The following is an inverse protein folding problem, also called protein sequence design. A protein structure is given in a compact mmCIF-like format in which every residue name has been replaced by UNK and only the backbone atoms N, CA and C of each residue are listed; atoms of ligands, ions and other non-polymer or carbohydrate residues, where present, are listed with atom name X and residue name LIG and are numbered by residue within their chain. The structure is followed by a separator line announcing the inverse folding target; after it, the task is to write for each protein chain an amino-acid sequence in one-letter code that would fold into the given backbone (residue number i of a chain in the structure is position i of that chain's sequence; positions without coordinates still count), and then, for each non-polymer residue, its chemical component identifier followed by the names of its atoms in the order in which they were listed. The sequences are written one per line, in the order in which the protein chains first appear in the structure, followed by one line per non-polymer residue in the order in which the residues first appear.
data_IF_082500297124
#
_entry.id   IF_082500297124
#
_cell.length_a   1.000
_cell.length_b   1.000
_cell.length_c   1.000
_cell.angle_alpha   90.00
_cell.angle_beta   90.00
_cell.angle_gamma   90.00
#
_symmetry.space_group_name_H-M   'P 1'
#
loop_
_entity.id
_entity.type
_entity.pdbx_description
1 polymer ?
#
# COMPACT_ATOMS: atom_id res chain seq x y z
N UNK A 1 4.81 -13.41 4.39
CA UNK A 1 5.52 -12.06 4.10
C UNK A 1 7.33 -11.38 4.46
N UNK A 2 8.52 -11.39 3.76
CA UNK A 2 9.56 -10.69 4.36
C UNK A 2 9.09 -9.44 4.64
N UNK A 3 8.50 -8.35 4.07
CA UNK A 3 7.97 -7.63 4.39
C UNK A 3 7.21 -7.32 5.94
N UNK A 4 6.65 -8.09 5.51
CA UNK A 4 5.38 -8.01 7.18
C UNK A 4 6.37 -8.23 8.25
N UNK A 5 7.05 -9.09 8.46
CA UNK A 5 8.04 -9.47 9.43
C UNK A 5 8.97 -9.01 9.29
N UNK A 6 9.09 -8.11 8.44
CA UNK A 6 10.36 -6.98 8.92
C UNK A 6 10.03 -5.53 9.60
N UNK A 7 8.99 -5.76 9.81
CA UNK A 7 8.44 -4.37 10.46
C UNK A 7 7.20 -4.71 11.64
N UNK A 8 7.03 -3.58 12.89
CA UNK A 8 5.96 -3.62 13.99
C UNK A 8 5.16 -3.22 13.24
N UNK A 9 4.91 -2.64 11.99
CA UNK A 9 3.46 -1.32 11.60
C UNK A 9 2.46 -2.14 10.93
N UNK A 10 1.26 -2.48 10.86
CA UNK A 10 0.58 -2.66 10.16
C UNK A 10 0.64 -2.21 8.74
N UNK A 11 0.46 -3.83 8.21
CA UNK A 11 0.68 -3.59 6.39
C UNK A 11 -0.74 -4.07 5.96
N UNK A 12 -0.88 -2.77 5.21
CA UNK A 12 -2.05 -2.95 4.30
C UNK A 12 -1.49 -3.56 2.55
N UNK A 13 -2.10 -4.45 2.22
CA UNK A 13 -1.84 -5.08 0.69
C UNK A 13 -3.17 -4.89 -0.11
N UNK A 14 -2.46 -4.60 -1.45
CA UNK A 14 -3.30 -4.79 -2.58
C UNK A 14 -3.83 -5.92 -3.24
N UNK A 15 -4.59 -6.37 -3.06
CA UNK A 15 -5.85 -7.59 -3.16
C UNK A 15 -6.01 -7.73 -4.68
N UNK A 16 -6.25 -6.90 -5.51
CA UNK A 16 -6.95 -6.10 -6.78
C UNK A 16 -8.13 -6.53 -6.95
N UNK A 17 -9.03 -7.78 -7.73
CA UNK A 17 -9.75 -7.91 -8.10
C UNK A 17 -10.42 -9.30 -7.46
N UNK A 18 -9.62 -9.77 -6.41
CA UNK A 18 -9.37 -10.61 -5.81
C UNK A 18 -9.00 -12.00 -7.11
N UNK A 19 -8.64 -11.65 -7.82
CA UNK A 19 -8.30 -13.14 -9.12
C UNK A 19 -9.26 -13.87 -9.59
N UNK A 20 -10.21 -13.07 -9.85
CA UNK A 20 -11.50 -13.63 -10.47
C UNK A 20 -13.07 -13.43 -9.26
N UNK A 21 -13.85 -15.17 -9.22
CA UNK A 21 -15.21 -14.68 -8.97
C UNK A 21 -14.96 -14.96 -6.85
N UNK A 22 -16.27 -15.27 -6.10
CA UNK A 22 -15.89 -15.47 -4.83
C UNK A 22 -15.40 -16.29 -4.27
N UNK A 23 -14.92 -17.26 -5.11
CA UNK A 23 -13.98 -18.42 -4.72
C UNK A 23 -12.55 -18.15 -5.00
N UNK A 24 -12.48 -17.65 -5.89
CA UNK A 24 -10.45 -16.89 -6.07
C UNK A 24 -10.78 -15.71 -5.03
N UNK A 25 -12.16 -15.19 -4.72
CA UNK A 25 -11.70 -14.31 -3.27
C UNK A 25 -11.50 -14.75 -2.13
N UNK A 26 -12.15 -15.99 -1.86
CA UNK A 26 -11.99 -16.88 -0.54
C UNK A 26 -10.17 -17.13 -0.46
N UNK A 27 -9.57 -18.31 -1.75
CA UNK A 27 -8.27 -17.87 -1.90
C UNK A 27 -7.57 -17.02 -1.65
N UNK A 28 -8.03 -15.71 -2.17
CA UNK A 28 -7.17 -14.20 -2.10
C UNK A 28 -6.85 -14.17 -0.27
N UNK A 29 -8.40 -14.15 -0.03
CA UNK A 29 -8.05 -14.14 1.38
C UNK A 29 -7.15 -14.74 2.22
N UNK A 30 -7.54 -15.60 1.93
CA UNK A 30 -6.75 -17.26 3.33
C UNK A 30 -5.26 -17.25 2.66
N UNK A 31 -4.71 -16.82 1.30
CA UNK A 31 -3.52 -16.85 1.38
C UNK A 31 -2.85 -15.34 2.09
N UNK A 32 -3.47 -13.85 1.63
CA UNK A 32 -3.14 -12.75 2.16
C UNK A 32 -2.62 -12.73 3.68
N UNK A 33 -3.92 -13.79 4.50
CA UNK A 33 -3.85 -13.63 6.31
C UNK A 33 -2.62 -14.81 6.28
N UNK A 34 -2.35 -15.35 5.77
CA UNK A 34 -0.73 -16.30 5.85
C UNK A 34 0.79 -15.26 5.95
N UNK A 35 0.31 -14.12 4.85
CA UNK A 35 1.60 -13.23 4.62
C UNK A 35 1.77 -12.84 5.80
N UNK A 36 0.70 -12.67 6.87
CA UNK A 36 1.37 -11.80 7.99
C UNK A 36 1.16 -10.35 7.93
N UNK A 37 0.12 -10.02 6.72
CA UNK A 37 -0.23 -8.49 6.45
C UNK A 37 -1.79 -7.96 7.41
N UNK A 38 -1.72 -6.88 8.10
CA UNK A 38 -3.24 -6.69 8.45
C UNK A 38 -3.84 -6.65 8.14
N UNK A 39 -4.45 -6.24 6.91
CA UNK A 39 -5.19 -6.50 5.90
C UNK A 39 -5.15 -6.36 4.83
N UNK A 40 -6.57 -6.71 3.73
CA UNK A 40 -6.20 -6.25 2.41
C UNK A 40 -7.10 -5.58 1.68
N UNK A 41 -7.44 -4.41 0.57
CA UNK A 41 -8.17 -4.09 0.12
C UNK A 41 -8.43 -4.80 -1.53
N UNK A 42 -9.88 -5.17 -1.74
CA UNK A 42 -10.75 -5.14 -2.83
C UNK A 42 -11.12 -4.87 -3.95
N UNK A 43 -11.31 -4.75 -5.39
CA UNK A 43 -11.90 -4.02 -5.75
C UNK A 43 -13.02 -4.99 -6.67
N UNK A 44 -13.97 -3.73 -7.36
CA UNK A 44 -15.15 -3.99 -8.13
C UNK A 44 -14.75 -4.29 -9.42
N UNK A 45 -13.98 -4.18 -9.68
CA UNK A 45 -13.29 -4.21 -11.16
C UNK A 45 -13.95 -5.99 -12.17
N UNK A 46 -14.08 -5.62 -13.34
CA UNK A 46 -14.32 -6.96 -14.44
C UNK A 46 -12.96 -6.76 -15.03
N UNK A 47 -12.22 -8.61 -14.84
CA UNK A 47 -11.02 -8.71 -15.14
C UNK A 47 -11.16 -9.04 -17.01
N UNK A 48 -10.34 -8.43 -17.55
CA UNK A 48 -9.25 -7.64 -17.01
C UNK A 48 -8.77 -6.59 -16.30
N UNK A 49 -8.40 -6.83 -14.92
CA UNK A 49 -8.11 -5.29 -14.15
C UNK A 49 -7.44 -4.22 -14.96
N UNK A 50 -7.51 -3.12 -14.19
CA UNK A 50 -6.89 -1.90 -14.76
C UNK A 50 -6.29 -1.07 -13.39
N UNK A 51 -5.41 -0.05 -13.51
CA UNK A 51 -5.51 0.63 -12.90
C UNK A 51 -6.36 2.00 -12.80
N UNK A 52 -6.88 1.93 -11.42
CA UNK A 52 -7.72 3.16 -11.21
C UNK A 52 -7.70 4.55 -11.87
N UNK A 53 -6.49 5.03 -12.42
CA UNK A 53 -6.39 6.35 -13.11
C UNK A 53 -6.15 5.83 -14.77
N UNK A 54 -6.71 5.02 -15.50
CA UNK A 54 -6.44 4.17 -16.82
C UNK A 54 -7.11 3.90 -16.93
N UNK A 55 -7.93 4.66 -18.16
CA UNK A 55 -9.58 4.66 -19.03
C UNK A 55 -9.75 2.60 -19.37
N UNK A 56 -10.92 2.90 -19.52
CA UNK A 56 -11.55 1.80 -20.03
C UNK A 56 -11.84 0.70 -19.05
N UNK A 57 -11.86 1.04 -17.69
CA UNK A 57 -12.23 0.49 -16.33
C UNK A 57 -13.57 -0.02 -16.86
N UNK A 58 -13.96 -1.34 -16.09
CA UNK A 58 -15.67 -1.92 -15.90
C UNK A 58 -15.59 -2.58 -15.09
N UNK A 59 -16.55 -2.68 -13.88
CA UNK A 59 -17.22 -3.05 -13.14
C UNK A 59 -18.08 -4.14 -13.35
N UNK A 60 -17.97 -5.08 -12.48
CA UNK A 60 -18.80 -6.76 -12.04
C UNK A 60 -20.06 -5.96 -11.20
N UNK A 61 -21.19 -6.77 -12.48
CA UNK A 61 -22.52 -6.77 -11.54
C UNK A 61 -22.73 -6.37 -9.77
N UNK A 62 -23.61 -5.93 -9.33
CA UNK A 62 -23.12 -5.36 -7.88
C UNK A 62 -23.50 -6.54 -7.22
N UNK A 63 -24.95 -7.82 -7.26
CA UNK A 63 -24.61 -8.83 -6.30
C UNK A 63 -23.05 -9.92 -6.33
N UNK A 64 -22.73 -9.84 -7.78
CA UNK A 64 -20.91 -10.73 -7.65
C UNK A 64 -20.27 -9.69 -7.06
N UNK A 65 -20.31 -8.61 -6.69
CA UNK A 65 -19.66 -7.35 -5.70
C UNK A 65 -19.53 -8.05 -4.39
N UNK A 66 -21.06 -8.04 -4.06
CA UNK A 66 -21.27 -8.15 -2.95
C UNK A 66 -21.16 -9.38 -2.37
N UNK A 67 -21.47 -10.41 -3.02
CA UNK A 67 -20.96 -12.04 -3.34
C UNK A 67 -19.80 -12.16 -2.91
N UNK A 68 -18.37 -11.30 -3.50
CA UNK A 68 -17.14 -11.40 -3.49
C UNK A 68 -17.18 -10.90 -1.59
N UNK A 69 -17.12 -9.15 -1.50
CA UNK A 69 -17.32 -9.13 0.41
C UNK A 69 -17.60 -9.59 0.87
N UNK A 70 -18.96 -10.53 0.84
CA UNK A 70 -19.46 -11.50 1.63
C UNK A 70 -18.26 -12.87 2.01
N UNK A 71 -17.78 -12.85 1.04
CA UNK A 71 -16.96 -14.31 0.76
C UNK A 71 -15.82 -14.22 1.31
N UNK A 72 -15.13 -12.56 1.40
CA UNK A 72 -14.13 -12.49 1.90
C UNK A 72 -14.10 -12.45 3.36
N UNK A 73 -15.26 -11.26 4.20
CA UNK A 73 -15.90 -10.86 5.30
C UNK A 73 -15.91 -12.74 5.78
N UNK A 74 -16.90 -13.84 5.55
CA UNK A 74 -16.56 -14.83 6.11
C UNK A 74 -15.53 -15.60 6.47
N UNK A 75 -14.44 -15.69 5.01
CA UNK A 75 -13.20 -15.99 5.41
C UNK A 75 -12.49 -15.50 6.10
N UNK A 76 -12.10 -14.29 6.31
CA UNK A 76 -11.65 -13.46 7.15
C UNK A 76 -12.32 -13.62 8.89
N UNK A 77 -13.50 -14.04 8.88
CA UNK A 77 -14.00 -14.15 10.50
C UNK A 77 -13.26 -15.40 11.14
N UNK A 78 -13.35 -16.34 10.07
CA UNK A 78 -13.37 -17.72 10.03
C UNK A 78 -11.64 -17.83 10.60
N UNK A 79 -10.91 -17.37 10.05
CA UNK A 79 -8.99 -17.28 9.83
C UNK A 79 -8.53 -16.31 11.02
N UNK A 80 -9.62 -15.41 10.51
CA UNK A 80 -8.30 -13.90 11.91
C UNK A 80 -9.78 -12.70 11.36
N UNK A 81 -10.73 -12.92 13.10
CA UNK A 81 -11.65 -11.91 12.85
C UNK A 81 -11.14 -10.44 13.10
N UNK A 82 -9.61 -10.08 13.50
CA UNK A 82 -8.74 -8.54 13.06
C UNK A 82 -8.63 -8.48 12.20
N UNK A 83 -8.75 -9.39 11.08
CA UNK A 83 -8.12 -9.08 9.92
C UNK A 83 -8.60 -7.89 8.64
N UNK A 84 -8.02 -6.51 8.22
CA UNK A 84 -8.90 -5.92 8.21
C UNK A 84 -9.42 -5.74 6.89
N UNK A 85 -10.33 -5.32 6.17
CA UNK A 85 -11.21 -5.70 4.77
C UNK A 85 -11.72 -4.46 4.36
N UNK A 86 -10.98 -3.83 3.14
CA UNK A 86 -11.55 -2.27 2.40
C UNK A 86 -12.14 -2.90 1.57
N UNK A 87 -13.34 -2.54 0.88
CA UNK A 87 -14.05 -2.53 -0.36
C UNK A 87 -13.62 -1.33 -1.04
N UNK A 88 -12.90 -1.84 -2.34
CA UNK A 88 -12.78 -0.34 -3.14
C UNK A 88 -14.30 -0.84 -4.64
N UNK A 89 -14.65 0.81 -4.34
CA UNK A 89 -15.53 0.61 -6.00
C UNK A 89 -14.50 1.65 -6.67
N UNK A 90 -14.61 1.02 -8.47
CA UNK A 90 -14.16 2.03 -9.02
C UNK A 90 -15.15 2.30 -10.30
N UNK A 91 -16.52 2.34 -9.87
CA UNK A 91 -17.88 3.01 -10.37
C UNK A 91 -17.59 4.17 -10.77
N UNK A 92 -17.18 4.99 -10.24
CA UNK A 92 -16.90 6.79 -10.40
C UNK A 92 -16.56 6.88 -11.90
N UNK A 93 -15.30 6.44 -11.84
CA UNK A 93 -14.98 6.19 -13.54
C UNK A 93 -14.09 5.00 -14.39
N UNK A 94 -15.69 4.20 -14.30
CA UNK A 94 -15.68 3.34 -15.01
C UNK A 94 -16.56 3.44 -16.18
N UNK A 95 -16.88 2.22 -17.07
CA UNK A 95 -17.38 2.66 -18.40
C UNK A 95 -18.96 2.47 -18.09
N UNK A 96 -19.66 3.90 -18.44
CA UNK A 96 -21.56 4.13 -17.30
C UNK A 96 -21.23 4.81 -15.91
N UNK A 97 -20.03 4.33 -15.37
CA UNK A 97 -20.11 4.66 -13.86
C UNK A 97 -20.52 6.10 -13.50
N UNK A 98 -20.74 6.25 -12.23
CA UNK A 98 -21.00 7.78 -11.72
C UNK A 98 -20.91 7.92 -10.77
N UNK A 99 -20.90 9.06 -9.86
CA UNK A 99 -20.56 9.28 -8.44
C UNK A 99 -21.75 8.46 -7.87
N UNK A 100 -23.09 8.63 -8.16
CA UNK A 100 -24.28 8.08 -7.32
C UNK A 100 -24.45 6.47 -7.83
N UNK A 101 -23.71 6.29 -8.70
CA UNK A 101 -23.00 4.11 -8.66
C UNK A 101 -22.39 3.91 -7.66
N UNK A 102 -21.51 5.04 -7.81
CA UNK A 102 -20.20 4.95 -6.50
C UNK A 102 -20.82 4.70 -5.22
N UNK A 103 -21.76 5.56 -4.57
CA UNK A 103 -22.48 5.75 -3.29
C UNK A 103 -23.39 4.63 -3.28
N UNK A 104 -23.92 3.82 -4.23
CA UNK A 104 -24.62 2.94 -4.36
C UNK A 104 -23.88 1.67 -3.44
N UNK A 105 -22.96 1.46 -4.33
CA UNK A 105 -22.06 0.30 -4.06
C UNK A 105 -20.77 0.37 -3.06
N UNK A 106 -20.78 1.50 -2.77
CA UNK A 106 -20.23 1.48 -1.26
C UNK A 106 -20.91 1.44 0.28
N UNK A 107 -22.20 1.84 -0.12
CA UNK A 107 -23.19 1.34 0.93
C UNK A 107 -23.62 -0.33 1.07
N UNK A 108 -23.52 -0.75 -0.17
CA UNK A 108 -24.02 -1.89 -0.10
C UNK A 108 -22.81 -2.76 0.25
N UNK A 109 -21.50 -2.01 0.01
CA UNK A 109 -20.54 -3.16 0.19
C UNK A 109 -20.03 -2.84 2.20
N UNK A 110 -20.57 -1.65 2.22
CA UNK A 110 -20.87 -1.68 3.98
C UNK A 110 -21.25 -2.57 4.61
N UNK A 111 -22.78 -3.01 3.95
CA UNK A 111 -23.51 -3.30 4.77
C UNK A 111 -23.20 -5.42 4.32
N UNK A 112 -22.20 -5.56 3.55
CA UNK A 112 -22.21 -6.73 3.40
C UNK A 112 -20.66 -6.93 4.40
N UNK A 113 -20.47 -5.99 5.40
CA UNK A 113 -19.96 -5.99 6.45
C UNK A 113 -17.90 -5.95 6.49
N UNK A 114 -17.63 -5.21 5.52
CA UNK A 114 -16.45 -4.95 5.26
C UNK A 114 -15.66 -3.41 6.46
N UNK A 115 -14.65 -3.56 6.91
CA UNK A 115 -13.72 -2.43 7.95
C UNK A 115 -14.48 -0.92 6.89
N UNK A 116 -14.30 -0.72 6.00
CA UNK A 116 -13.79 0.42 5.06
C UNK A 116 -13.99 0.11 3.89
N UNK A 117 -14.67 1.88 3.54
CA UNK A 117 -15.08 1.55 2.08
C UNK A 117 -14.00 2.75 1.49
N UNK A 118 -13.86 2.39 0.00
CA UNK A 118 -12.92 3.78 -0.94
C UNK A 118 -13.48 3.65 -2.20
N UNK A 119 -13.84 4.82 -3.03
CA UNK A 119 -14.72 5.13 -4.01
C UNK A 119 -13.20 5.85 -4.79
N UNK A 120 -12.47 4.84 -5.71
CA UNK A 120 -11.50 5.67 -6.26
C UNK A 120 -12.05 6.96 -7.48
N UNK A 121 -11.10 8.09 -7.09
CA UNK A 121 -11.77 9.05 -7.73
C UNK A 121 -10.52 9.33 -8.96
N UNK A 122 -11.47 9.93 -10.37
CA UNK A 122 -11.14 10.16 -11.66
C UNK A 122 -9.96 11.44 -11.55
N UNK A 123 -10.14 12.30 -10.57
CA UNK A 123 -8.66 13.29 -9.78
C UNK A 123 -9.11 14.13 -8.69
N UNK A 124 -8.01 15.11 -8.39
CA UNK A 124 -8.00 15.44 -7.36
C UNK A 124 -8.98 16.27 -6.78
N UNK A 125 -10.19 16.79 -7.88
CA UNK A 125 -10.94 17.75 -7.08
C UNK A 125 -11.69 17.43 -5.93
N UNK A 126 -11.79 18.28 -5.11
CA UNK A 126 -12.84 18.29 -3.84
C UNK A 126 -14.20 17.40 -3.60
N UNK A 127 -14.63 18.44 -4.59
CA UNK A 127 -16.45 17.86 -4.63
C UNK A 127 -17.04 16.31 -5.08
N UNK A 128 -16.65 15.44 -5.87
CA UNK A 128 -16.70 13.99 -5.38
C UNK A 128 -16.13 13.38 -4.39
N UNK A 129 -15.31 13.92 -3.79
CA UNK A 129 -14.77 13.14 -1.97
C UNK A 129 -15.71 13.80 -1.58
N UNK A 130 -15.87 14.89 -1.35
CA UNK A 130 -16.97 15.30 0.08
C UNK A 130 -18.26 14.40 -0.07
N UNK A 131 -18.91 15.01 -1.56
CA UNK A 131 -20.22 13.95 -1.83
C UNK A 131 -20.41 12.41 -1.35
N UNK A 132 -19.03 11.83 -1.79
CA UNK A 132 -19.14 10.65 -1.61
C UNK A 132 -19.11 10.38 0.42
N UNK A 133 -18.11 11.37 1.05
CA UNK A 133 -18.30 11.25 2.53
C UNK A 133 -19.29 11.53 2.99
N UNK A 134 -20.01 12.75 2.39
CA UNK A 134 -21.48 13.05 2.95
C UNK A 134 -22.57 12.14 2.86
N UNK A 135 -22.42 11.58 1.38
CA UNK A 135 -23.58 9.58 1.76
C UNK A 135 -23.51 8.80 2.05
N UNK A 136 -22.16 8.12 2.54
CA UNK A 136 -21.46 7.63 3.16
C UNK A 136 -22.20 7.56 4.60
N UNK A 137 -21.97 8.74 5.21
CA UNK A 137 -22.48 9.38 6.43
C UNK A 137 -23.74 9.28 6.33
N UNK A 138 -24.33 9.32 6.01
CA UNK A 138 -26.17 9.57 6.26
C UNK A 138 -26.49 8.04 6.31
N UNK A 139 -26.18 6.83 5.98
CA UNK A 139 -26.64 5.27 6.00
C UNK A 139 -25.79 4.64 7.43
N UNK A 140 -24.15 4.90 7.24
CA UNK A 140 -23.04 4.19 7.64
C UNK A 140 -22.34 5.40 8.52
N UNK A 141 -23.06 6.27 9.68
CA UNK A 141 -22.10 7.37 10.11
C UNK A 141 -21.02 7.40 10.69
N UNK A 142 -20.57 5.87 11.15
CA UNK A 142 -19.27 5.61 12.19
C UNK A 142 -18.10 4.59 10.91
N UNK A 143 -18.59 4.82 9.63
CA UNK A 143 -17.99 3.69 9.13
C UNK A 143 -16.66 5.17 8.41
N UNK A 144 -15.23 3.92 8.76
CA UNK A 144 -14.25 4.77 7.97
C UNK A 144 -14.18 4.51 6.85
N UNK A 145 -13.74 5.91 5.87
CA UNK A 145 -13.20 5.73 4.94
C UNK A 145 -11.96 5.43 4.51
N UNK A 146 -11.57 5.00 3.35
CA UNK A 146 -10.11 5.04 2.76
C UNK A 146 -10.00 6.08 1.92
N UNK A 147 -9.04 6.54 1.49
CA UNK A 147 -8.71 7.95 0.70
C UNK A 147 -7.13 7.16 -0.21
N UNK A 148 -7.16 7.37 -1.68
CA UNK A 148 -6.11 7.29 -2.14
C UNK A 148 -5.56 8.52 -2.63
N UNK A 149 -4.46 9.04 -2.18
CA UNK A 149 -3.85 10.30 -2.09
C UNK A 149 -2.85 10.30 -3.42
N UNK A 150 -3.65 9.45 -4.67
CA UNK A 150 -2.93 9.32 -5.60
C UNK A 150 -1.80 10.09 -6.30
N UNK A 151 -0.41 8.85 -6.37
CA UNK A 151 0.66 9.67 -7.41
C UNK A 151 0.24 10.00 -8.56
N UNK A 152 -1.31 9.37 -9.44
CA UNK A 152 -1.43 9.78 -10.81
C UNK A 152 -1.98 10.97 -10.85
N UNK A 153 -2.59 12.07 -9.87
CA UNK A 153 -3.04 13.18 -9.64
C UNK A 153 -1.68 14.25 -9.75
N UNK A 154 -2.19 15.68 -10.45
CA UNK A 154 -1.14 16.42 -10.44
C UNK A 154 -1.27 17.43 -9.51
N UNK A 155 -0.92 17.35 -7.68
CA UNK A 155 -1.39 17.88 -6.79
C UNK A 155 -0.68 19.55 -6.55
N UNK A 156 0.82 19.62 -6.93
CA UNK A 156 1.16 20.62 -7.50
C UNK A 156 0.29 21.27 -8.06
N UNK A 157 -0.47 21.59 -9.09
CA UNK A 157 -0.75 22.26 -10.20
C UNK A 157 -2.58 22.60 -9.44
N UNK A 158 -2.88 21.35 -8.23
CA UNK A 158 -4.39 22.26 -7.72
C UNK A 158 -3.97 23.25 -6.69
N UNK A 159 -4.92 24.42 -6.73
CA UNK A 159 -4.53 25.85 -5.68
C UNK A 159 -5.16 25.20 -4.81
N UNK A 160 -6.15 24.39 -4.07
CA UNK A 160 -6.62 23.91 -3.08
C UNK A 160 -6.36 22.10 -2.90
N UNK A 161 -5.12 21.66 -2.78
CA UNK A 161 -5.24 20.26 -2.42
C UNK A 161 -6.04 20.34 -1.15
N UNK A 162 -6.13 18.56 -0.49
CA UNK A 162 -7.01 18.33 0.21
C UNK A 162 -5.47 18.39 0.93
N UNK A 163 -5.78 18.58 2.10
CA UNK A 163 -4.90 18.22 3.64
C UNK A 163 -4.99 16.86 3.82
N UNK A 164 -4.28 16.08 5.03
CA UNK A 164 -4.61 14.50 5.28
C UNK A 164 -5.95 14.74 6.47
N UNK A 165 -5.83 16.39 7.23
CA UNK A 165 -6.43 16.79 8.33
C UNK A 165 -7.55 17.51 7.79
N UNK A 166 -7.82 17.63 6.62
CA UNK A 166 -9.33 17.77 5.63
C UNK A 166 -9.82 16.51 5.82
N UNK A 167 -9.26 15.67 4.64
CA UNK A 167 -9.85 14.39 4.49
C UNK A 167 -10.00 13.71 6.28
N UNK A 168 -9.22 13.75 6.90
CA UNK A 168 -9.19 12.80 8.47
C UNK A 168 -10.66 13.76 9.13
N UNK A 169 -11.65 14.79 8.70
CA UNK A 169 -12.88 15.50 9.46
C UNK A 169 -13.99 15.16 8.44
N UNK A 170 -13.31 14.34 7.40
CA UNK A 170 -14.56 14.03 6.43
C UNK A 170 -15.10 12.69 6.95
N UNK A 171 -13.69 11.66 7.80
CA UNK A 171 -14.33 10.46 8.06
C UNK A 171 -13.13 9.56 7.11
N UNK A 172 -12.05 9.99 6.34
CA UNK A 172 -11.50 9.18 5.74
C UNK A 172 -10.50 9.19 6.41
N UNK A 173 -10.16 7.93 7.15
CA UNK A 173 -9.13 7.56 8.39
C UNK A 173 -7.92 6.42 7.91
N UNK A 174 -7.79 6.00 6.31
CA UNK A 174 -7.24 5.34 5.89
C UNK A 174 -6.49 5.98 4.43
N UNK A 175 -5.41 6.98 5.02
CA UNK A 175 -4.63 7.66 3.40
C UNK A 175 -3.73 6.92 3.22
N UNK A 176 -3.73 7.04 1.90
CA UNK A 176 -2.22 6.33 1.64
C UNK A 176 -1.59 6.76 -0.13
N UNK A 177 -0.56 6.95 -0.32
CA UNK A 177 -0.07 7.36 -1.47
C UNK A 177 0.27 6.44 -2.65
N UNK A 178 -0.12 5.91 -3.26
CA UNK A 178 -0.04 4.02 -4.14
C UNK A 178 1.47 4.58 -4.48
N UNK A 179 1.75 5.56 -5.01
CA UNK A 179 3.17 5.11 -5.57
C UNK A 179 4.84 5.90 -5.47
N UNK A 180 4.00 6.40 -4.15
CA UNK A 180 5.26 7.23 -3.78
C UNK A 180 6.89 6.78 -3.70
N UNK A 181 6.97 5.85 -3.03
CA UNK A 181 7.78 5.10 -2.61
C UNK A 181 8.61 4.67 -3.95
N UNK A 182 7.71 4.73 -5.06
CA UNK A 182 8.55 4.08 -6.38
C UNK A 182 8.38 5.32 -7.30
N UNK A 183 8.02 6.68 -6.86
CA UNK A 183 8.23 7.90 -7.74
C UNK A 183 9.57 8.20 -7.41
N UNK A 184 10.03 7.97 -5.74
CA UNK A 184 11.28 8.94 -5.18
C UNK A 184 12.05 7.96 -5.78
N UNK A 185 12.11 7.12 -5.53
CA UNK A 185 13.31 5.67 -5.51
C UNK A 185 13.70 6.00 -7.23
N UNK A 186 12.98 5.93 -7.90
CA UNK A 186 12.97 6.27 -9.59
C UNK A 186 13.56 7.78 -9.69
N UNK A 187 13.15 8.80 -8.88
CA UNK A 187 13.85 9.72 -9.34
C UNK A 187 15.28 10.06 -8.62
N UNK A 188 15.23 9.56 -7.59
CA UNK A 188 16.96 9.01 -6.96
C UNK A 188 17.97 8.38 -7.84
N UNK A 189 17.29 7.48 -8.45
CA UNK A 189 18.13 6.37 -9.38
C UNK A 189 18.52 7.34 -10.20
N UNK A 190 17.41 8.12 -11.30
CA UNK A 190 17.73 8.41 -12.42
C UNK A 190 18.66 9.53 -12.44
N UNK A 191 18.29 10.33 -11.27
CA UNK A 191 19.91 11.46 -10.99
C UNK A 191 21.12 11.01 -10.81
N UNK A 192 21.12 9.82 -10.05
CA UNK A 192 22.29 9.18 -9.65
C UNK A 192 22.99 8.34 -10.66
N UNK A 193 22.30 7.93 -11.45
CA UNK A 193 22.95 7.67 -12.99
C UNK A 193 22.88 8.82 -14.10
N UNK A 194 22.28 9.42 -14.55
CA UNK A 194 22.80 10.55 -14.81
C UNK A 194 24.12 11.76 -14.32
N UNK A 195 24.43 11.42 -13.51
CA UNK A 195 25.60 11.75 -12.60
C UNK A 195 26.93 11.02 -12.48
N UNK A 196 26.57 9.97 -12.09
CA UNK A 196 27.43 8.61 -12.92
C UNK A 196 27.87 9.02 -14.73
N UNK A 197 27.03 8.55 -15.24
CA UNK A 197 26.88 8.86 -16.95
C UNK A 197 28.10 10.44 -17.04
N UNK A 198 28.07 11.36 -16.43
CA UNK A 198 28.86 12.59 -16.81
C UNK A 198 30.00 12.36 -16.03
N UNK A 199 30.23 12.27 -15.02
CA UNK A 199 31.21 12.28 -13.58
C UNK A 199 31.86 10.88 -13.59
N UNK A 200 31.80 9.92 -13.63
CA UNK A 200 32.28 8.76 -13.61
C UNK A 200 32.19 8.33 -12.36
N UNK A 201 33.43 7.57 -11.17
CA UNK A 201 33.43 7.90 -10.09
C UNK A 201 33.83 8.97 -8.92
N UNK A 202 33.75 10.00 -9.80
CA UNK A 202 33.18 11.43 -8.77
C UNK A 202 32.28 11.33 -8.65
N UNK A 203 30.68 10.74 -9.11
CA UNK A 203 29.65 10.35 -9.17
C UNK A 203 29.39 10.04 -7.50
N UNK A 204 30.47 8.42 -7.20
CA UNK A 204 30.03 7.80 -6.49
C UNK A 204 30.55 8.79 -5.29
N UNK A 205 31.93 9.02 -4.97
CA UNK A 205 31.99 9.97 -4.33
C UNK A 205 31.31 11.24 -3.62
N UNK A 206 30.32 11.73 -4.65
CA UNK A 206 29.41 12.75 -4.07
C UNK A 206 27.89 12.13 -3.48
N UNK A 207 27.77 10.81 -3.83
CA UNK A 207 26.67 10.24 -3.65
C UNK A 207 27.22 9.28 -2.07
N UNK A 208 27.99 9.24 -1.97
CA UNK A 208 28.80 8.84 -0.35
C UNK A 208 29.14 9.91 0.42
N UNK A 209 29.30 11.15 0.24
CA UNK A 209 29.13 12.26 0.84
C UNK A 209 27.48 12.79 0.98
N UNK A 210 26.85 12.64 -0.24
CA UNK A 210 25.43 13.31 0.46
C UNK A 210 24.60 12.03 1.72
N UNK A 211 25.15 10.83 1.67
CA UNK A 211 24.64 10.10 2.19
C UNK A 211 25.25 9.75 3.51
N UNK A 212 26.65 10.96 3.57
CA UNK A 212 27.46 10.84 5.28
C UNK A 212 26.33 11.32 6.35
N UNK A 213 26.20 10.34 7.55
CA UNK A 213 25.36 10.62 8.84
C UNK A 213 23.80 10.17 8.42
N UNK A 214 23.45 9.87 7.65
CA UNK A 214 22.04 9.27 7.01
C UNK A 214 21.62 7.44 7.67
N UNK A 215 20.93 7.44 8.36
CA UNK A 215 20.51 5.91 8.58
C UNK A 215 20.77 5.16 7.62
N UNK A 216 20.90 5.88 6.31
CA UNK A 216 20.92 4.75 4.87
C UNK A 216 22.18 4.54 4.55
N UNK A 217 23.22 5.19 5.80
CA UNK A 217 24.45 5.68 4.25
C UNK A 217 25.31 4.28 4.59
N UNK A 218 25.35 3.04 5.03
CA UNK A 218 25.52 1.79 5.66
C UNK A 218 24.67 0.95 5.51
N UNK A 219 24.71 0.11 4.23
CA UNK A 219 23.97 -1.01 3.78
C UNK A 219 24.38 -2.59 5.29
N UNK A 220 25.28 -2.28 5.15
CA UNK A 220 25.68 -3.85 6.34
C UNK A 220 24.99 -3.32 7.98
N UNK A 221 24.05 -1.54 7.55
CA UNK A 221 23.79 -1.88 9.24
C UNK A 221 22.44 -1.99 9.05
N UNK A 222 21.55 -1.27 7.94
CA UNK A 222 20.52 -1.84 6.60
C UNK A 222 20.17 -3.16 6.69
N UNK A 223 21.58 -4.12 6.11
CA UNK A 223 21.19 -5.94 6.29
C UNK A 223 21.61 -5.91 7.63
N UNK A 224 21.45 -5.74 8.90
CA UNK A 224 21.23 -6.11 10.18
C UNK A 224 22.86 -6.92 10.42
N UNK A 225 23.69 -6.94 9.45
CA UNK A 225 24.99 -7.67 9.70
C UNK A 225 25.47 -8.53 11.13
N UNK A 226 25.59 -7.24 11.63
CA UNK A 226 25.91 -7.32 13.35
C UNK A 226 24.88 -8.25 13.57
N UNK A 227 23.67 -8.34 13.48
CA UNK A 227 22.94 -9.02 14.12
C UNK A 227 23.19 -10.61 13.59
N UNK A 228 23.48 -11.11 12.58
CA UNK A 228 23.86 -12.42 12.10
C UNK A 228 25.16 -12.76 12.80
N UNK A 229 26.15 -11.70 12.85
CA UNK A 229 27.54 -12.28 13.30
C UNK A 229 27.57 -12.23 14.80
N UNK A 230 26.58 -11.83 15.58
CA UNK A 230 26.43 -12.24 16.80
C UNK A 230 25.67 -13.80 16.99
N UNK A 231 24.27 -14.25 15.73
CA UNK A 231 24.05 -15.22 15.82
C UNK A 231 25.23 -16.46 15.67
N UNK A 232 25.83 -16.07 14.16
CA UNK A 232 27.12 -17.14 14.33
C UNK A 232 28.32 -16.90 14.84
N UNK A 233 27.85 -16.18 15.81
CA UNK A 233 28.88 -16.50 17.06
C UNK A 233 28.23 -17.34 18.28
N UNK A 234 27.07 -17.06 18.46
CA UNK A 234 26.01 -17.54 19.12
C UNK A 234 26.08 -19.54 19.06
N UNK A 235 25.79 -19.61 17.92
CA UNK A 235 25.10 -20.89 17.34
C UNK A 235 26.09 -21.55 16.17
N UNK A 236 27.17 -21.24 16.23
CA UNK A 236 28.27 -21.82 15.05
C UNK A 236 30.06 -21.80 15.32
N UNK A 237 30.25 -22.95 15.92
CA UNK A 237 31.43 -23.22 16.08
C UNK A 237 32.80 -22.53 15.72
N UNK A 238 33.45 -21.71 16.18
CA UNK A 238 34.69 -21.41 15.18
C UNK A 238 34.53 -20.07 14.94
N UNK A 239 32.79 -19.89 14.94
CA UNK A 239 32.76 -18.02 14.13
C UNK A 239 33.49 -17.04 14.80
N UNK A 240 33.90 -16.75 15.85
CA UNK A 240 34.59 -15.67 16.99
C UNK A 240 36.21 -15.78 15.97
N UNK A 241 36.74 -16.65 16.20
CA UNK A 241 37.80 -16.75 15.40
C UNK A 241 37.99 -16.76 14.03
N UNK A 242 37.31 -17.31 13.58
CA UNK A 242 37.12 -16.49 12.07
C UNK A 242 36.81 -15.48 11.59
N UNK A 243 35.71 -14.48 12.12
CA UNK A 243 35.80 -13.33 12.41
C UNK A 243 37.07 -12.26 12.77
N UNK A 244 37.52 -13.07 14.16
CA UNK A 244 39.23 -12.05 14.21
C UNK A 244 40.01 -12.09 13.60
N UNK A 245 40.43 -12.85 12.47
CA UNK A 245 41.03 -13.60 11.66
C UNK A 245 40.86 -13.70 10.23
N UNK A 246 40.31 -12.41 9.71
CA UNK A 246 39.22 -12.42 8.78
C UNK A 246 39.66 -10.20 8.62
N UNK A 247 38.90 -10.40 7.06
CA UNK A 247 39.15 -8.86 6.89
C UNK A 247 37.84 -8.71 6.35
N UNK A 248 37.15 -7.38 6.74
CA UNK A 248 35.35 -7.19 6.39
C UNK A 248 34.95 -6.18 7.16
N UNK A 249 33.40 -5.73 7.41
CA UNK A 249 32.49 -5.50 7.94
C UNK A 249 32.38 -5.88 9.45
N UNK A 250 32.65 -5.54 10.49
CA UNK A 250 32.27 -6.37 12.02
C UNK A 250 32.37 -4.18 12.47
N UNK A 251 31.80 -4.83 13.93
CA UNK A 251 30.85 -3.60 14.67
C UNK A 251 32.28 -2.85 15.19
N UNK A 252 33.72 -2.92 15.06
CA UNK A 252 34.44 -2.41 15.06
C UNK A 252 34.76 -0.59 14.24
N UNK A 253 33.86 -0.92 12.87
CA UNK A 253 33.95 -0.30 11.66
C UNK A 253 32.67 0.93 11.70
N UNK A 254 32.39 1.02 13.09
CA UNK A 254 30.37 1.88 12.94
C UNK A 254 30.79 3.25 13.96
N UNK A 255 31.86 3.23 13.89
CA UNK A 255 32.91 4.35 14.41
C UNK A 255 33.49 5.39 13.72
#
# INVERSE_FOLDING_TARGET
SMVATAVDLPIIADADDGYGNALSTIRTVQEFVKTGVAGIHLEDQRFPKRCGHIAGKTVVDLDEAIGKYRAAVDTRNRLDPEFVLIARTDAYGAVGGSLEEAIRRGRAYADAGVDLVWCELSNAARAPAVAFAKAMRQTHPRLPLAFNYSSSFRWHQDPTPFTFAELGALGYRFIFITLYAAHAGMYAVWNAMEDLAKNQEQAQWQLERMKAGHPTESHHVMARVSHFQELEKRYIPGTEARIKSSAGFDDSRLH
#
